data_IF_479646858765
#
_entry.id   IF_479646858765
#
_cell.length_a   1.000
_cell.length_b   1.000
_cell.length_c   1.000
_cell.angle_alpha   90.00
_cell.angle_beta   90.00
_cell.angle_gamma   90.00
#
_symmetry.space_group_name_H-M   'P 1'
#
loop_
_entity.id
_entity.type
_entity.pdbx_description
1 polymer ?
#
# COMPACT_ATOMS: atom_id res chain seq x y z
N UNK A 1 -6.48 7.18 30.01
CA UNK A 1 -5.91 8.49 29.35
C UNK A 1 -6.31 7.94 28.03
N UNK A 2 -7.34 8.30 26.87
CA UNK A 2 -7.84 8.69 25.07
C UNK A 2 -7.79 6.96 24.78
N UNK A 3 -8.72 6.43 24.91
CA UNK A 3 -8.98 5.39 24.17
C UNK A 3 -9.94 5.87 22.97
N UNK A 4 -9.09 6.27 21.82
CA UNK A 4 -9.78 6.37 20.42
C UNK A 4 -10.11 5.41 19.59
N UNK A 5 -9.83 4.28 20.17
CA UNK A 5 -10.74 3.25 18.90
C UNK A 5 -11.30 4.11 17.51
N UNK A 6 -11.75 5.09 16.80
CA UNK A 6 -12.54 5.40 16.27
C UNK A 6 -12.17 5.37 15.09
N UNK A 7 -12.96 4.33 14.63
CA UNK A 7 -12.82 3.55 13.19
C UNK A 7 -11.97 4.14 12.23
N UNK A 8 -10.44 3.87 11.96
CA UNK A 8 -9.74 4.35 11.24
C UNK A 8 -10.07 4.06 9.78
N UNK A 9 -10.36 4.93 8.75
CA UNK A 9 -10.45 5.56 7.82
C UNK A 9 -9.64 6.24 7.42
N UNK A 10 -9.03 5.98 6.23
CA UNK A 10 -7.69 6.00 5.56
C UNK A 10 -8.52 6.59 4.30
N UNK A 11 -8.65 7.72 3.71
CA UNK A 11 -9.79 8.92 3.04
C UNK A 11 -8.60 8.18 1.50
N UNK A 12 -9.40 7.94 0.31
CA UNK A 12 -8.78 7.84 -1.07
C UNK A 12 -7.66 8.89 -1.56
N UNK A 13 -7.90 9.52 -1.48
CA UNK A 13 -7.10 11.05 -1.57
C UNK A 13 -5.44 10.93 -1.16
N UNK A 14 -5.48 10.23 0.51
CA UNK A 14 -4.20 9.49 1.25
C UNK A 14 -3.52 8.35 0.10
N UNK A 15 -4.35 7.14 -0.38
CA UNK A 15 -3.40 6.26 -1.54
C UNK A 15 -2.69 6.99 -2.47
N UNK A 16 -2.07 7.00 -2.50
CA UNK A 16 -0.96 6.97 -4.50
C UNK A 16 -1.06 5.53 -4.78
N UNK A 17 -1.82 5.53 -6.15
CA UNK A 17 -1.92 4.73 -7.10
C UNK A 17 -1.22 4.59 -8.24
N UNK A 18 -0.09 3.70 -8.34
CA UNK A 18 1.23 3.90 -9.24
C UNK A 18 0.65 2.67 -10.28
N UNK A 19 0.85 2.69 -11.27
CA UNK A 19 1.01 1.69 -12.36
C UNK A 19 2.28 1.65 -12.96
N UNK A 20 2.88 0.08 -12.47
CA UNK A 20 4.64 0.54 -13.07
C UNK A 20 4.38 -0.71 -14.11
N UNK A 21 5.10 -0.21 -15.12
CA UNK A 21 5.12 -1.07 -16.40
C UNK A 21 6.48 -2.15 -16.04
N UNK A 22 6.22 -3.74 -16.70
CA UNK A 22 6.83 -4.40 -16.52
C UNK A 22 8.25 -4.45 -17.45
N UNK A 23 9.03 -3.64 -17.08
CA UNK A 23 10.68 -3.50 -17.65
C UNK A 23 11.12 -4.33 -17.83
N UNK A 24 11.48 -5.51 -18.85
CA UNK A 24 12.46 -6.55 -19.15
C UNK A 24 13.07 -6.59 -20.03
N UNK A 25 14.39 -6.12 -19.79
CA UNK A 25 14.95 -5.85 -21.73
C UNK A 25 15.46 -7.71 -21.79
N UNK A 26 14.51 -7.63 -22.93
CA UNK A 26 14.83 -9.01 -23.83
C UNK A 26 13.50 -9.86 -24.08
N UNK A 27 12.99 -9.85 -25.77
CA UNK A 27 13.18 -11.08 -26.35
C UNK A 27 11.53 -11.67 -26.65
N UNK A 28 11.31 -11.06 -27.79
CA UNK A 28 10.14 -12.19 -28.26
C UNK A 28 9.07 -12.68 -27.18
N UNK A 29 7.72 -11.98 -27.41
CA UNK A 29 6.84 -12.42 -27.00
C UNK A 29 6.32 -12.00 -25.60
N UNK A 30 6.53 -10.90 -25.15
CA UNK A 30 5.63 -10.34 -24.09
C UNK A 30 4.72 -9.20 -24.30
N UNK A 31 3.42 -9.77 -24.59
CA UNK A 31 2.39 -8.77 -24.50
C UNK A 31 2.16 -8.41 -22.65
N UNK A 32 2.80 -8.33 -22.05
CA UNK A 32 2.79 -7.91 -20.25
C UNK A 32 1.58 -6.58 -20.54
N UNK A 33 0.85 -6.79 -20.44
CA UNK A 33 -0.40 -5.88 -20.01
C UNK A 33 0.18 -5.09 -18.85
N UNK A 34 0.46 -4.10 -18.48
CA UNK A 34 1.05 -3.22 -17.28
C UNK A 34 0.18 -3.61 -16.08
N UNK A 35 0.01 -4.21 -15.59
CA UNK A 35 -1.28 -4.62 -14.69
C UNK A 35 -0.67 -4.60 -13.17
N UNK A 36 0.88 -4.50 -13.18
CA UNK A 36 1.30 -4.13 -11.40
C UNK A 36 0.92 -3.06 -11.05
N UNK A 37 0.45 -3.08 -10.00
CA UNK A 37 0.39 -1.81 -9.14
C UNK A 37 0.70 -1.68 -8.19
N UNK A 38 1.51 -0.26 -7.73
CA UNK A 38 2.34 -0.22 -6.81
C UNK A 38 1.13 0.83 -5.62
N UNK A 39 0.54 0.90 -4.49
CA UNK A 39 0.34 1.55 -3.76
C UNK A 39 1.17 2.29 -2.73
N UNK A 40 1.55 3.43 -2.59
CA UNK A 40 1.89 4.07 -2.35
C UNK A 40 1.16 5.00 -0.78
N UNK A 41 1.59 4.90 0.86
CA UNK A 41 0.24 5.55 1.67
C UNK A 41 1.76 5.90 2.59
N UNK A 42 1.54 7.57 2.83
CA UNK A 42 2.32 8.06 3.65
C UNK A 42 1.65 7.82 4.75
N UNK A 43 2.36 7.41 5.83
CA UNK A 43 2.05 6.84 7.11
C UNK A 43 2.16 8.01 8.19
N UNK A 44 3.07 8.55 7.70
CA UNK A 44 3.44 9.64 8.68
C UNK A 44 2.71 11.06 8.43
N UNK A 45 2.83 11.31 7.58
CA UNK A 45 1.51 12.50 7.29
C UNK A 45 0.16 12.10 6.89
N UNK A 46 -0.35 11.16 7.42
CA UNK A 46 -1.84 10.40 7.64
C UNK A 46 -2.55 10.97 8.35
N UNK A 47 -3.77 10.80 8.69
CA UNK A 47 -4.48 11.41 9.48
C UNK A 47 -4.21 10.31 10.57
N UNK A 48 -3.48 9.07 10.45
CA UNK A 48 -3.35 8.43 12.07
C UNK A 48 -3.26 8.61 13.15
N UNK A 49 -3.89 7.98 14.13
CA UNK A 49 -2.84 8.66 15.74
C UNK A 49 -1.27 8.10 15.88
N UNK A 50 -0.69 8.48 16.29
CA UNK A 50 0.80 8.42 16.08
C UNK A 50 0.73 6.69 16.62
N UNK A 51 0.11 6.80 17.58
CA UNK A 51 0.29 4.89 18.33
C UNK A 51 0.61 4.16 17.13
N UNK A 52 -0.67 4.31 15.82
CA UNK A 52 -0.72 3.64 15.32
C UNK A 52 -0.03 3.59 14.10
N UNK A 53 0.28 4.70 13.87
CA UNK A 53 1.26 4.66 12.40
C UNK A 53 2.74 4.35 13.25
N UNK A 54 3.03 4.33 14.21
CA UNK A 54 4.48 3.75 14.96
C UNK A 54 4.08 2.10 15.03
N UNK A 55 3.00 1.40 14.98
CA UNK A 55 2.59 0.16 14.84
C UNK A 55 2.25 -0.33 13.17
N UNK A 56 2.14 0.28 12.67
CA UNK A 56 1.98 0.35 11.23
C UNK A 56 3.11 0.17 10.67
N UNK A 57 4.30 0.91 10.64
CA UNK A 57 5.59 1.40 10.50
C UNK A 57 6.32 -0.11 11.19
N UNK A 58 6.17 -0.27 12.29
CA UNK A 58 7.05 -1.59 12.96
C UNK A 58 5.98 -3.31 12.20
N UNK A 59 5.11 -2.84 12.12
CA UNK A 59 4.39 -4.47 11.22
C UNK A 59 4.90 -4.66 9.66
N UNK A 60 4.88 -3.41 9.13
CA UNK A 60 5.36 -3.61 7.71
C UNK A 60 6.72 -3.57 7.53
N UNK A 61 7.95 -3.01 8.45
CA UNK A 61 9.06 -3.60 8.53
C UNK A 61 9.63 -2.66 7.42
N UNK A 62 10.38 -3.28 6.44
CA UNK A 62 11.40 -3.21 5.17
C UNK A 62 10.12 -2.54 3.73
N UNK A 63 8.72 -2.88 4.36
CA UNK A 63 7.65 -2.66 3.68
C UNK A 63 7.74 -0.69 3.42
N UNK A 64 7.88 -0.14 4.75
CA UNK A 64 7.96 1.27 4.58
C UNK A 64 9.24 1.46 4.30
N UNK A 65 9.63 2.95 3.70
CA UNK A 65 10.89 3.31 3.72
C UNK A 65 11.21 4.35 5.11
N UNK A 66 12.43 5.31 4.57
CA UNK A 66 13.33 6.31 5.88
C UNK A 66 11.95 7.05 6.04
N UNK A 67 11.37 7.86 4.88
CA UNK A 67 10.09 8.68 5.23
C UNK A 67 8.94 8.24 5.83
N UNK A 68 8.47 7.43 6.25
CA UNK A 68 6.89 6.72 6.64
C UNK A 68 6.15 6.51 5.81
N UNK A 69 6.86 6.15 4.47
CA UNK A 69 6.34 6.35 3.79
C UNK A 69 5.96 4.43 3.17
N UNK A 70 4.48 3.50 3.41
CA UNK A 70 4.53 2.15 3.31
C UNK A 70 4.12 2.49 1.92
N UNK A 71 4.74 1.48 0.82
CA UNK A 71 4.93 0.97 -0.09
C UNK A 71 4.35 -0.66 -0.50
N UNK A 72 2.92 -0.71 -1.12
CA UNK A 72 2.80 -2.42 -1.64
C UNK A 72 2.39 -2.23 -2.57
N UNK A 73 3.47 -3.18 -3.44
CA UNK A 73 3.77 -3.72 -4.80
C UNK A 73 2.30 -5.05 -4.64
N UNK A 74 1.53 -5.11 -5.83
CA UNK A 74 0.05 -6.32 -6.67
C UNK A 74 0.47 -6.62 -7.67
N UNK A 75 0.90 -7.98 -8.07
CA UNK A 75 0.96 -7.92 -9.52
C UNK A 75 0.84 -9.68 -9.65
N UNK A 76 -0.13 -9.96 -8.74
CA UNK A 76 -0.82 -11.59 -9.07
C UNK A 76 -1.74 -11.53 -9.84
N UNK A 77 -2.65 -10.31 -10.11
CA UNK A 77 -3.56 -10.74 -11.26
C UNK A 77 -3.41 -10.18 -12.40
N UNK A 78 -4.52 -10.57 -13.52
CA UNK A 78 -3.98 -10.45 -15.12
C UNK A 78 -4.84 -8.76 -15.23
N UNK A 79 -5.41 -8.39 -14.35
CA UNK A 79 -5.56 -6.88 -14.68
C UNK A 79 -5.94 -5.47 -13.50
N UNK A 80 -5.32 -4.49 -13.67
CA UNK A 80 -4.97 -3.48 -12.72
C UNK A 80 -6.14 -3.61 -11.66
N UNK A 81 -7.36 -3.10 -12.24
CA UNK A 81 -8.28 -3.03 -10.92
C UNK A 81 -8.37 -4.47 -10.03
N UNK A 82 -7.89 -5.85 -10.36
CA UNK A 82 -7.66 -6.82 -9.16
C UNK A 82 -6.32 -6.85 -8.49
N UNK A 83 -5.06 -6.28 -9.35
CA UNK A 83 -4.64 -5.98 -8.62
C UNK A 83 -4.29 -4.51 -7.63
N UNK A 84 -5.19 -3.69 -8.14
CA UNK A 84 -5.46 -2.57 -6.84
C UNK A 84 -6.35 -2.47 -5.72
N UNK A 85 -7.28 -4.12 -6.09
CA UNK A 85 -7.94 -4.20 -4.39
C UNK A 85 -7.38 -4.88 -3.78
N UNK A 86 -6.13 -6.02 -4.52
CA UNK A 86 -5.42 -6.59 -3.76
C UNK A 86 -4.61 -5.80 -2.68
N UNK A 87 -3.76 -4.62 -3.16
CA UNK A 87 -3.13 -3.47 -2.36
C UNK A 87 -4.06 -3.35 -1.49
N UNK A 88 -5.19 -2.80 -1.96
CA UNK A 88 -6.01 -2.09 -0.95
C UNK A 88 -6.50 -2.68 0.56
N UNK A 89 -6.58 -4.14 0.05
CA UNK A 89 -6.77 -5.01 1.06
C UNK A 89 -5.63 -5.02 1.79
N UNK A 90 -4.32 -5.56 1.34
CA UNK A 90 -3.08 -5.67 2.13
C UNK A 90 -2.72 -4.55 3.15
N UNK A 91 -3.26 -3.45 3.07
CA UNK A 91 -3.08 -2.28 3.47
C UNK A 91 -4.26 -2.36 4.27
N UNK A 92 -5.34 -2.18 4.11
CA UNK A 92 -6.35 -2.22 4.98
C UNK A 92 -6.15 -3.56 6.49
N UNK A 93 -5.97 -4.75 5.63
CA UNK A 93 -4.64 -5.56 7.09
C UNK A 93 -3.86 -5.23 7.54
N UNK A 94 -3.06 -4.64 7.00
CA UNK A 94 -1.58 -3.79 8.01
C UNK A 94 -2.70 -2.78 9.06
N UNK A 95 -3.39 -1.85 8.57
CA UNK A 95 -3.88 -0.74 9.47
C UNK A 95 -4.66 -1.69 10.41
N UNK A 96 -5.86 -2.38 10.51
CA UNK A 96 -6.18 -3.33 11.05
C UNK A 96 -5.63 -3.89 12.02
N UNK A 97 -3.90 -4.37 11.84
CA UNK A 97 -3.55 -5.27 12.66
C UNK A 97 -2.70 -4.29 14.02
N UNK A 98 -2.27 -2.79 12.94
CA UNK A 98 -1.82 -2.09 13.97
C UNK A 98 -3.34 -1.00 14.66
N UNK A 99 -4.44 -0.88 14.64
CA UNK A 99 -5.38 -0.66 15.59
C UNK A 99 -5.35 -1.45 16.42
#
# INVERSE_FOLDING_TARGET
MGEKTSGIRIPERELEERFVRASGPGGQNVNKVATAVELRFDVAASSLPEEVKARLIALAGKRVGADGVLTIDSREHRTQPQNRAAARARLAELVRKAA
#
